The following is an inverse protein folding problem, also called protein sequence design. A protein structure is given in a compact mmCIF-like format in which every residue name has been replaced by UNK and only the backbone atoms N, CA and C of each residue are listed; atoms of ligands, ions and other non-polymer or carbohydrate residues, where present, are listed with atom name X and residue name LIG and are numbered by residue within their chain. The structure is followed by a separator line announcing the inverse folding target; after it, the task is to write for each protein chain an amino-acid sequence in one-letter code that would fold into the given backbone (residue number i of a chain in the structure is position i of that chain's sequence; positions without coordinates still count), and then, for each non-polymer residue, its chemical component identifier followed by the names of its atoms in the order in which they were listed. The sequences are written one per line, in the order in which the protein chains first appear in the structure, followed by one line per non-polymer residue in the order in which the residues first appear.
data_IF_757165697370
#
_entry.id   IF_757165697370
#
_cell.length_a   1.000
_cell.length_b   1.000
_cell.length_c   1.000
_cell.angle_alpha   90.00
_cell.angle_beta   90.00
_cell.angle_gamma   90.00
#
_symmetry.space_group_name_H-M   'P 1'
#
loop_
_entity.id
_entity.type
_entity.pdbx_description
1 polymer ?
#
# COMPACT_ATOMS: atom_id res chain seq x y z
N UNK A 1 -5.80 14.17 4.52
CA UNK A 1 -5.60 13.00 4.62
C UNK A 1 -6.40 12.05 4.40
N UNK A 2 -6.39 10.91 3.22
CA UNK A 2 -7.12 9.63 3.25
C UNK A 2 -6.56 8.35 3.37
N UNK A 3 -7.86 7.64 3.25
CA UNK A 3 -7.00 6.05 3.85
C UNK A 3 -7.38 5.20 2.76
N UNK A 4 -6.71 4.31 2.38
CA UNK A 4 -7.48 2.63 2.18
C UNK A 4 -6.65 1.49 2.63
N UNK A 5 -7.76 0.76 2.69
CA UNK A 5 -7.26 -1.14 3.77
C UNK A 5 -7.01 -1.98 2.52
N UNK A 6 -6.04 -2.54 3.09
CA UNK A 6 -5.30 -3.82 2.00
C UNK A 6 -5.32 -4.89 3.23
N UNK A 7 -5.37 -5.74 2.73
CA UNK A 7 -5.09 -7.24 2.97
C UNK A 7 -3.52 -7.53 3.13
N UNK A 8 -3.41 -8.61 4.19
CA UNK A 8 -2.47 -9.59 3.64
C UNK A 8 -2.21 -10.16 2.58
N UNK A 9 -1.18 -10.18 1.41
CA UNK A 9 -1.01 -10.69 0.31
C UNK A 9 -1.30 -9.80 -0.53
N UNK A 10 -1.79 -10.40 -1.66
CA UNK A 10 -1.59 -9.27 -3.07
C UNK A 10 -2.89 -8.28 -3.19
N UNK A 11 -3.07 -7.12 -3.19
CA UNK A 11 -4.43 -6.30 -3.78
C UNK A 11 -4.16 -5.31 -4.36
N UNK A 12 -4.86 -5.12 -5.43
CA UNK A 12 -5.43 -4.18 -6.35
C UNK A 12 -6.07 -3.34 -5.61
N UNK A 13 -6.17 -2.07 -6.00
CA UNK A 13 -6.81 -1.08 -5.40
C UNK A 13 -6.51 0.20 -6.63
N UNK A 14 -7.39 0.84 -7.06
CA UNK A 14 -8.17 2.19 -7.64
C UNK A 14 -7.79 3.45 -6.90
N UNK A 15 -6.70 3.92 -7.01
CA UNK A 15 -6.20 5.34 -6.55
C UNK A 15 -6.01 6.50 -7.34
N UNK A 16 -6.18 7.66 -7.03
CA UNK A 16 -5.46 8.64 -7.65
C UNK A 16 -4.12 8.68 -8.14
N UNK A 17 -4.11 9.18 -9.50
CA UNK A 17 -2.56 9.63 -9.68
C UNK A 17 -1.74 9.52 -9.27
N UNK A 18 -1.64 10.81 -8.49
CA UNK A 18 -0.75 11.79 -7.83
C UNK A 18 -1.06 11.48 -6.33
N UNK A 19 -0.72 10.49 -5.57
CA UNK A 19 -0.58 10.21 -3.88
C UNK A 19 0.68 10.01 -3.44
N UNK A 20 0.88 10.61 -2.19
CA UNK A 20 1.95 10.95 -1.79
C UNK A 20 1.28 9.91 0.03
N UNK A 21 1.82 8.79 -0.12
CA UNK A 21 2.13 7.96 1.13
C UNK A 21 2.92 8.45 2.02
N UNK A 22 1.99 8.70 3.11
CA UNK A 22 2.33 9.35 4.42
C UNK A 22 2.56 7.83 5.61
N UNK A 23 1.73 7.36 5.98
CA UNK A 23 1.52 6.19 7.27
C UNK A 23 1.10 5.17 6.48
N UNK A 24 1.18 3.95 7.71
CA UNK A 24 0.52 2.72 7.87
C UNK A 24 0.17 2.31 9.06
N UNK A 25 -0.73 1.67 8.96
CA UNK A 25 -1.42 1.48 10.68
C UNK A 25 -2.04 0.26 10.75
N UNK A 26 -1.51 -0.82 11.45
CA UNK A 26 -2.33 -2.50 11.18
C UNK A 26 -3.33 -2.35 12.66
N UNK A 27 -4.63 -2.16 12.01
CA UNK A 27 -5.70 -2.23 12.51
C UNK A 27 -6.40 -4.00 11.90
N UNK A 28 -7.31 -5.07 13.56
CA UNK A 28 -6.99 -5.76 13.18
C UNK A 28 -7.03 -6.55 11.84
N UNK A 29 -5.57 -6.88 12.10
CA UNK A 29 -5.46 -7.80 10.74
C UNK A 29 -5.28 -7.33 9.23
N UNK A 30 -5.92 -5.98 9.22
CA UNK A 30 -5.87 -5.20 8.23
C UNK A 30 -4.63 -4.24 7.95
N UNK A 31 -4.01 -3.86 6.86
CA UNK A 31 -2.85 -2.50 6.94
C UNK A 31 -4.12 -1.27 6.39
N UNK A 32 -4.01 -0.46 6.90
CA UNK A 32 -4.81 0.73 6.59
C UNK A 32 -3.17 1.59 5.93
N UNK A 33 -3.47 1.85 4.54
CA UNK A 33 -2.40 2.99 4.00
C UNK A 33 -2.78 4.27 3.81
N UNK A 34 -2.42 5.46 4.17
CA UNK A 34 -2.96 6.72 4.61
C UNK A 34 -2.33 7.19 3.49
N UNK A 35 -2.98 8.07 3.24
CA UNK A 35 -1.94 9.14 1.48
C UNK A 35 -2.68 10.74 1.70
N UNK A 36 -2.03 11.17 0.95
CA UNK A 36 -2.52 12.63 0.80
C UNK A 36 -2.69 12.69 -0.75
N UNK A 37 -3.40 13.11 -1.32
CA UNK A 37 -3.61 13.91 -2.73
C UNK A 37 -3.31 15.06 -3.04
N UNK A 38 -2.71 15.34 -4.33
CA UNK A 38 -2.49 16.80 -4.35
C UNK A 38 -3.39 17.03 -4.19
N UNK A 39 -3.87 18.64 -4.06
CA UNK A 39 -5.08 19.76 -4.47
C UNK A 39 -5.41 19.85 -5.52
N UNK A 40 -4.39 20.11 -6.49
CA UNK A 40 -4.06 20.14 -8.17
C UNK A 40 -4.21 19.14 -9.13
N UNK A 41 -4.58 18.06 -8.47
CA UNK A 41 -4.70 16.65 -9.38
C UNK A 41 -6.34 16.52 -9.13
N UNK A 42 -7.04 16.23 -9.93
CA UNK A 42 -8.24 15.43 -10.91
C UNK A 42 -8.72 14.31 -9.90
N UNK A 43 -9.47 13.91 -8.69
CA UNK A 43 -9.58 13.24 -8.27
C UNK A 43 -10.40 11.91 -8.86
N UNK A 44 -10.71 12.38 -10.24
CA UNK A 44 -11.87 11.76 -11.20
C UNK A 44 -11.34 10.53 -11.77
N UNK A 45 -9.63 10.72 -12.11
CA UNK A 45 -8.99 9.67 -12.70
C UNK A 45 -8.31 9.20 -11.93
N UNK A 46 -8.55 7.86 -11.56
CA UNK A 46 -7.83 7.08 -10.78
C UNK A 46 -6.94 6.03 -11.62
N UNK A 47 -5.48 5.20 -11.23
CA UNK A 47 -4.95 4.34 -12.19
C UNK A 47 -5.23 3.27 -11.06
N UNK A 48 -4.52 2.21 -11.51
CA UNK A 48 -4.42 0.77 -10.63
C UNK A 48 -3.04 0.62 -10.42
N UNK A 49 -3.15 0.15 -8.43
CA UNK A 49 -2.08 0.43 -8.13
C UNK A 49 -1.97 -1.44 -7.72
N UNK A 50 -1.05 -1.99 -7.40
CA UNK A 50 -0.62 -3.26 -6.75
C UNK A 50 -0.08 -3.24 -5.69
N UNK A 51 -0.48 -3.58 -4.39
CA UNK A 51 0.17 -3.53 -3.28
C UNK A 51 0.38 -5.47 -2.87
N UNK A 52 1.72 -5.63 -2.39
CA UNK A 52 1.99 -7.02 -1.58
C UNK A 52 2.60 -6.21 0.00
N UNK A 53 1.55 -7.10 0.84
CA UNK A 53 1.94 -7.08 2.02
C UNK A 53 2.21 -8.60 2.50
N UNK A 54 3.75 -8.48 2.86
CA UNK A 54 4.28 -10.17 3.44
C UNK A 54 5.15 -9.48 4.69
N UNK A 55 4.72 -11.07 4.65
CA UNK A 55 5.75 -11.42 6.27
C UNK A 55 7.04 -11.71 6.39
N UNK A 56 7.72 -11.56 7.51
CA UNK A 56 9.15 -11.99 8.10
C UNK A 56 9.17 -13.46 7.34
N UNK A 57 10.44 -13.26 6.50
CA UNK A 57 10.40 -14.79 6.30
C UNK A 57 10.03 -14.94 4.35
N UNK A 58 8.94 -14.53 4.15
CA UNK A 58 8.54 -14.71 2.92
C UNK A 58 9.26 -14.73 1.74
N UNK A 59 9.25 -15.36 0.84
CA UNK A 59 10.14 -14.90 -0.46
C UNK A 59 10.24 -13.77 -0.78
N UNK A 60 11.28 -13.75 -1.88
CA UNK A 60 11.77 -12.43 -2.25
C UNK A 60 10.82 -11.89 -3.49
N UNK A 61 10.54 -10.29 -3.24
CA UNK A 61 9.85 -9.88 -4.04
C UNK A 61 10.30 -9.92 -5.29
N UNK A 62 9.51 -9.31 -5.99
CA UNK A 62 9.40 -8.63 -7.54
C UNK A 62 10.17 -7.41 -7.28
N UNK A 63 11.67 -7.18 -8.09
CA UNK A 63 12.48 -6.12 -8.39
C UNK A 63 11.63 -4.51 -8.75
N UNK A 64 10.62 -5.01 -9.40
CA UNK A 64 9.64 -4.11 -9.82
C UNK A 64 8.70 -3.40 -9.53
N UNK A 65 8.53 -4.03 -7.78
CA UNK A 65 8.34 -3.24 -6.84
C UNK A 65 9.04 -2.82 -6.06
N UNK A 66 8.41 -1.23 -5.45
CA UNK A 66 9.00 -0.21 -4.49
C UNK A 66 8.71 -0.47 -3.41
N UNK A 67 9.59 -0.86 -2.32
CA UNK A 67 9.33 -1.23 -0.99
C UNK A 67 9.29 0.32 -0.28
N UNK A 68 7.79 0.23 0.17
CA UNK A 68 6.99 1.38 1.43
C UNK A 68 7.62 1.67 2.61
N UNK A 69 7.37 0.58 3.31
CA UNK A 69 7.85 0.51 5.23
C UNK A 69 7.18 -0.83 5.60
N UNK A 70 7.34 -0.72 6.72
CA UNK A 70 6.95 -2.27 7.55
C UNK A 70 6.50 -1.50 8.63
N UNK A 71 5.33 -2.49 8.84
CA UNK A 71 3.89 -2.61 10.34
C UNK A 71 4.25 -3.94 11.01
N UNK A 72 3.69 -3.58 12.17
CA UNK A 72 4.00 -4.42 13.13
C UNK A 72 2.79 -5.15 13.54
N UNK A 73 2.57 -6.07 13.28
CA UNK A 73 1.04 -6.82 13.87
C UNK A 73 1.44 -7.84 15.25
N UNK A 74 0.54 -8.25 15.56
CA UNK A 74 -0.11 -8.92 16.85
C UNK A 74 1.12 -10.26 16.91
N UNK A 75 1.39 -11.09 15.34
CA UNK A 75 1.90 -11.94 15.19
C UNK A 75 3.52 -12.03 14.56
N UNK A 76 3.39 -11.05 13.09
CA UNK A 76 4.14 -11.05 12.14
C UNK A 76 4.76 -9.41 12.28
N UNK A 77 5.72 -9.35 11.89
CA UNK A 77 6.36 -8.08 11.43
C UNK A 77 5.30 -8.04 9.25
N UNK A 78 5.20 -7.27 9.16
CA UNK A 78 4.63 -7.29 7.31
C UNK A 78 5.32 -6.01 6.54
N UNK A 79 6.02 -6.48 5.77
CA UNK A 79 6.71 -5.45 4.90
C UNK A 79 5.82 -5.14 3.59
N UNK A 80 5.54 -4.03 2.78
CA UNK A 80 4.81 -3.66 2.37
C UNK A 80 5.34 -3.01 0.85
N UNK A 81 5.10 -3.43 -0.14
CA UNK A 81 5.36 -2.99 -1.55
C UNK A 81 4.47 -2.40 -2.21
N UNK A 82 4.48 -1.52 -3.46
CA UNK A 82 3.54 -0.86 -4.25
C UNK A 82 4.47 -1.05 -5.82
N UNK A 83 3.39 -1.39 -6.55
CA UNK A 83 3.74 -1.40 -7.66
C UNK A 83 2.45 -0.65 -8.84
N UNK A 84 2.57 0.60 -9.36
CA UNK A 84 1.73 1.19 -10.26
C UNK A 84 1.65 0.44 -11.41
N UNK A 85 0.58 0.03 -11.38
CA UNK A 85 -0.05 -1.40 -12.65
C UNK A 85 -0.63 -0.40 -13.84
N UNK A 86 -0.15 0.20 -14.57
CA UNK A 86 -0.91 1.43 -15.32
C UNK A 86 -0.28 0.69 -16.92
#
# INVERSE_FOLDING_TARGET
MVYTVIYPGVAFTMLPENIVIRKFLMVNNDVRVYYEIDSLTSTELTVPYKFMVVGTGSEKISDDMQYLGTVQGSTFVWHIYIRRDS
#
